data_IF_342391777314
#
_entry.id   IF_342391777314
#
_cell.length_a   1.000
_cell.length_b   1.000
_cell.length_c   1.000
_cell.angle_alpha   90.00
_cell.angle_beta   90.00
_cell.angle_gamma   90.00
#
_symmetry.space_group_name_H-M   'P 1'
#
loop_
_entity.id
_entity.type
_entity.pdbx_description
1 polymer ?
#
# COMPACT_ATOMS: atom_id res chain seq x y z
N UNK A 1 -4.81 6.50 27.03
CA UNK A 1 -5.12 5.87 25.69
C UNK A 1 -3.71 6.07 25.13
N UNK A 2 -3.24 5.06 24.72
CA UNK A 2 -1.97 5.08 23.78
C UNK A 2 -2.18 6.10 22.56
N UNK A 3 -0.93 6.96 22.57
CA UNK A 3 -1.07 8.36 21.66
C UNK A 3 -0.03 7.76 20.66
N UNK A 4 -0.78 6.51 20.01
CA UNK A 4 -0.03 5.95 18.13
C UNK A 4 -0.13 7.01 17.47
N UNK A 5 0.64 7.23 16.76
CA UNK A 5 1.03 8.27 15.26
C UNK A 5 1.15 7.51 14.22
N UNK A 6 2.74 6.58 14.51
CA UNK A 6 2.37 5.78 13.21
C UNK A 6 2.51 4.15 13.46
N UNK A 7 2.04 3.18 12.65
CA UNK A 7 2.56 2.05 12.71
C UNK A 7 2.78 1.68 11.34
N UNK A 8 4.26 0.75 11.58
CA UNK A 8 4.93 -0.31 10.79
C UNK A 8 5.17 -1.17 10.56
N UNK A 9 4.74 -1.58 9.26
CA UNK A 9 4.75 -3.08 9.48
C UNK A 9 6.12 -3.80 8.47
N UNK A 10 6.73 -4.73 8.95
CA UNK A 10 7.69 -5.05 8.11
C UNK A 10 7.73 -5.94 6.70
N UNK A 11 8.80 -5.43 6.11
CA UNK A 11 8.56 -6.57 4.87
C UNK A 11 8.05 -7.45 4.61
N UNK A 12 7.18 -7.63 3.41
CA UNK A 12 6.53 -9.25 2.95
C UNK A 12 5.67 -9.35 4.35
N UNK A 13 5.29 -8.46 5.40
CA UNK A 13 4.02 -8.43 6.35
C UNK A 13 2.97 -8.87 6.01
N UNK A 14 2.66 -8.55 4.58
CA UNK A 14 1.02 -8.97 4.01
C UNK A 14 0.94 -10.22 3.37
N UNK A 15 2.30 -10.51 2.59
CA UNK A 15 2.11 -11.99 1.71
C UNK A 15 3.44 -12.60 1.60
N UNK A 16 4.11 -12.36 2.58
CA UNK A 16 5.39 -13.17 2.62
C UNK A 16 6.55 -13.46 1.92
N UNK A 17 7.19 -14.02 1.59
CA UNK A 17 8.13 -14.20 0.41
C UNK A 17 7.29 -15.52 -0.68
N UNK A 18 7.17 -14.55 -1.55
CA UNK A 18 6.73 -15.14 -2.95
C UNK A 18 7.21 -15.38 -3.84
N UNK A 19 7.39 -16.54 -4.71
CA UNK A 19 8.00 -17.17 -6.08
C UNK A 19 6.96 -16.27 -7.25
N UNK A 20 6.03 -16.48 -7.32
CA UNK A 20 5.83 -15.72 -8.40
C UNK A 20 4.74 -14.38 -7.80
N UNK A 21 4.89 -13.37 -8.14
CA UNK A 21 4.30 -12.34 -7.88
C UNK A 21 3.22 -12.34 -8.12
N UNK A 22 2.45 -12.35 -9.59
CA UNK A 22 1.43 -12.19 -10.10
C UNK A 22 0.00 -11.73 -9.61
N UNK A 23 -0.43 -13.00 -8.49
CA UNK A 23 -1.41 -12.73 -8.02
C UNK A 23 -1.71 -11.98 -7.02
N UNK A 24 -0.06 -11.87 -6.45
CA UNK A 24 -0.23 -10.72 -5.42
C UNK A 24 -0.22 -9.26 -5.81
N UNK A 25 0.19 -9.12 -7.07
CA UNK A 25 1.06 -7.79 -7.27
C UNK A 25 -0.52 -6.79 -7.29
N UNK A 26 -0.20 -5.74 -7.02
CA UNK A 26 -1.35 -4.52 -7.07
C UNK A 26 -0.72 -3.17 -7.83
N UNK A 27 -1.67 -2.53 -8.63
CA UNK A 27 -1.37 -1.12 -9.33
C UNK A 27 -1.75 -0.19 -8.29
N UNK A 28 -0.58 0.88 -7.86
CA UNK A 28 -0.54 1.77 -7.04
C UNK A 28 -0.85 3.04 -7.04
N UNK A 29 -1.34 3.68 -7.08
CA UNK A 29 -2.35 4.89 -7.40
C UNK A 29 -1.18 6.28 -7.32
N UNK A 30 -0.94 7.05 -8.21
CA UNK A 30 0.07 7.98 -7.49
C UNK A 30 -0.60 8.52 -6.25
N UNK A 31 0.74 9.01 -5.90
CA UNK A 31 0.52 10.05 -4.32
C UNK A 31 -0.19 11.05 -4.17
N UNK A 32 -1.27 11.33 -3.48
CA UNK A 32 -2.53 12.32 -3.04
C UNK A 32 -3.38 12.38 -4.18
N UNK A 33 -3.91 11.11 -4.45
CA UNK A 33 -5.10 10.44 -5.19
C UNK A 33 -6.37 10.41 -4.90
N UNK A 34 -6.59 11.19 -3.57
CA UNK A 34 -7.69 10.65 -2.66
C UNK A 34 -7.22 9.44 -1.72
N UNK A 35 -8.26 9.04 -1.31
CA UNK A 35 -8.26 7.83 -0.73
C UNK A 35 -9.25 6.57 -0.33
N UNK A 36 -9.83 6.55 -1.60
CA UNK A 36 -11.04 5.90 -2.52
C UNK A 36 -10.27 5.04 -3.52
N UNK A 37 -9.97 3.97 -3.36
CA UNK A 37 -9.65 2.95 -3.45
C UNK A 37 -10.36 1.94 -4.36
N UNK A 38 -10.52 1.35 -5.78
CA UNK A 38 -10.74 0.16 -6.25
C UNK A 38 -10.13 -1.04 -5.62
N UNK A 39 -8.88 -0.89 -5.43
CA UNK A 39 -8.47 -2.65 -4.84
C UNK A 39 -8.29 -2.70 -3.48
N UNK A 40 -9.06 -3.57 -3.11
CA UNK A 40 -9.83 -4.13 -2.00
C UNK A 40 -8.83 -3.75 -0.75
N UNK A 41 -7.70 -4.01 -1.25
CA UNK A 41 -6.94 -4.23 0.16
C UNK A 41 -6.11 -2.91 0.27
N UNK A 42 -5.85 -1.79 -0.75
CA UNK A 42 -5.97 -0.43 -0.61
C UNK A 42 -6.49 0.10 0.22
N UNK A 43 -8.06 -0.43 -0.02
CA UNK A 43 -8.93 0.39 0.65
C UNK A 43 -9.51 0.08 1.94
N UNK A 44 -8.90 -0.97 2.69
CA UNK A 44 -8.80 -1.76 3.98
C UNK A 44 -7.37 -1.06 4.31
N UNK A 45 -6.35 -0.71 4.08
CA UNK A 45 -5.75 -0.05 4.55
C UNK A 45 -5.76 1.78 4.76
N UNK A 46 -6.44 1.98 3.71
CA UNK A 46 -6.76 3.20 3.47
C UNK A 46 -7.86 3.54 4.81
N UNK A 47 -8.90 2.28 4.97
CA UNK A 47 -9.97 2.58 5.92
C UNK A 47 -9.42 2.70 7.39
N UNK A 48 -8.42 1.72 7.64
CA UNK A 48 -7.60 1.18 8.83
C UNK A 48 -6.65 2.67 9.32
N UNK A 49 -6.05 2.94 8.56
CA UNK A 49 -5.24 4.43 8.91
C UNK A 49 -6.27 5.48 9.17
N UNK A 50 -7.49 5.88 8.44
CA UNK A 50 -9.09 6.89 8.73
C UNK A 50 -9.19 6.71 10.30
N UNK A 51 -9.71 5.44 10.35
CA UNK A 51 -10.52 5.11 11.92
C UNK A 51 -9.38 5.26 12.88
N UNK A 52 -8.40 4.82 12.54
CA UNK A 52 -7.43 5.25 13.56
C UNK A 52 -6.88 6.26 14.23
N UNK A 53 -6.79 7.42 13.10
CA UNK A 53 -6.29 8.58 12.92
C UNK A 53 -4.93 8.42 12.92
N UNK A 54 -4.36 7.60 12.18
CA UNK A 54 -2.91 7.41 12.25
C UNK A 54 -2.09 6.68 10.75
N UNK A 55 -0.75 7.56 10.94
CA UNK A 55 0.09 6.85 9.74
C UNK A 55 0.45 5.04 9.83
N UNK A 56 0.18 4.63 8.82
CA UNK A 56 0.27 3.64 8.48
C UNK A 56 1.11 3.00 7.24
N UNK A 57 2.70 2.23 7.61
CA UNK A 57 3.72 2.30 6.52
C UNK A 57 3.68 0.66 6.25
N UNK A 58 3.24 0.62 5.21
CA UNK A 58 3.17 -0.98 4.80
C UNK A 58 4.30 -1.09 3.52
N UNK A 59 4.50 -2.60 3.32
CA UNK A 59 5.08 -2.99 1.97
C UNK A 59 4.96 -3.92 1.02
N UNK A 60 4.36 -3.64 0.13
CA UNK A 60 3.26 -4.69 -0.89
C UNK A 60 4.53 -4.85 -2.52
N UNK A 61 4.05 -5.95 -2.82
CA UNK A 61 4.40 -5.88 -4.41
C UNK A 61 3.86 -4.87 -5.42
N UNK A 62 3.89 -4.26 -5.74
CA UNK A 62 3.62 -3.17 -6.71
C UNK A 62 4.02 -4.21 -8.04
N UNK A 63 3.08 -3.29 -9.02
CA UNK A 63 3.12 -4.17 -11.00
C UNK A 63 2.76 -2.81 -11.44
N UNK A 64 3.62 -2.42 -12.48
CA UNK A 64 3.75 -1.10 -13.21
C UNK A 64 3.69 -1.49 -14.71
N UNK A 65 2.51 -1.16 -15.58
CA UNK A 65 3.15 -1.29 -16.68
C UNK A 65 4.27 -0.49 -17.54
N UNK A 66 4.83 -1.14 -18.40
CA UNK A 66 6.23 -0.26 -19.28
C UNK A 66 5.68 0.30 -20.53
N UNK A 67 6.51 1.32 -21.33
CA UNK A 67 5.88 1.76 -22.65
C UNK A 67 5.62 0.43 -23.67
N UNK A 68 7.12 -0.51 -23.45
CA UNK A 68 6.49 -2.02 -24.20
C UNK A 68 5.84 -2.97 -23.69
N UNK A 69 4.04 -2.58 -23.25
CA UNK A 69 3.48 -3.65 -22.46
C UNK A 69 4.28 -4.81 -21.68
N UNK A 70 5.32 -4.42 -21.28
CA UNK A 70 5.76 -5.36 -20.19
C UNK A 70 5.26 -5.09 -18.95
N UNK A 71 5.02 -6.19 -18.05
CA UNK A 71 4.75 -5.86 -16.69
C UNK A 71 6.73 -5.94 -15.80
N UNK A 72 6.31 -4.99 -14.96
CA UNK A 72 7.61 -4.70 -14.26
C UNK A 72 7.10 -4.97 -12.70
N UNK A 73 7.58 -5.76 -11.56
CA UNK A 73 7.17 -5.66 -10.14
C UNK A 73 8.47 -5.12 -9.88
N UNK A 74 7.36 -4.51 -8.43
CA UNK A 74 8.51 -3.55 -7.64
C UNK A 74 7.88 -3.75 -6.03
N UNK A 75 9.26 -4.02 -5.80
CA UNK A 75 8.66 -4.28 -4.07
C UNK A 75 9.00 -2.85 -2.96
N UNK A 76 7.78 -2.49 -2.63
CA UNK A 76 7.68 -1.14 -2.73
C UNK A 76 6.82 -0.54 -1.08
N UNK A 77 7.98 0.05 -0.54
CA UNK A 77 7.02 0.60 0.74
C UNK A 77 5.87 2.02 0.27
N UNK A 78 4.93 2.05 0.93
CA UNK A 78 3.83 3.20 0.57
C UNK A 78 3.62 3.55 2.01
N UNK A 79 3.28 4.71 2.42
CA UNK A 79 2.55 5.22 3.33
C UNK A 79 1.05 5.83 3.41
N UNK A 80 0.35 5.50 3.63
CA UNK A 80 -1.10 6.30 3.98
C UNK A 80 -0.77 7.23 5.10
N UNK A 81 -1.58 8.90 5.13
CA UNK A 81 -1.77 9.32 5.68
C UNK A 81 -2.79 9.07 6.83
N UNK A 82 -3.04 9.94 7.82
CA UNK A 82 -4.63 10.16 9.06
C UNK A 82 -5.63 10.09 8.41
N UNK A 83 -5.39 10.18 6.79
CA UNK A 83 -7.39 10.52 6.36
C UNK A 83 -7.22 9.54 5.31
N UNK A 84 -6.24 8.57 5.04
CA UNK A 84 -6.21 7.57 4.32
C UNK A 84 -5.88 7.95 3.10
N UNK A 85 -4.94 8.58 2.72
CA UNK A 85 -4.38 9.27 1.48
C UNK A 85 -2.78 8.44 1.26
N UNK A 86 -2.61 8.28 -0.12
CA UNK A 86 -1.27 7.76 -0.09
C UNK A 86 -0.15 9.08 0.05
N UNK A 87 0.68 9.09 0.26
CA UNK A 87 1.59 9.85 0.20
C UNK A 87 3.14 9.68 0.38
N UNK A 88 3.55 8.53 0.02
CA UNK A 88 4.77 8.28 0.13
C UNK A 88 4.71 6.48 -0.24
#
# INVERSE_FOLDING_TARGET
>A
GSNVQIIVFPEYGLTGLVVDPTEFAIEIPAINNGSEFRNYWLQRLSNAAREHGMYVVVNLLEKAQTENNATIYHNTNIVFDKNGVIIA
#
